data_IF_541062437801
#
_entry.id   IF_541062437801
#
_cell.length_a   1.000
_cell.length_b   1.000
_cell.length_c   1.000
_cell.angle_alpha   90.00
_cell.angle_beta   90.00
_cell.angle_gamma   90.00
#
_symmetry.space_group_name_H-M   'P 1'
#
loop_
_entity.id
_entity.type
_entity.pdbx_description
1 polymer ?
#
# COMPACT_ATOMS: atom_id res chain seq x y z
N UNK A 1 -36.52 14.74 53.14
CA UNK A 1 -37.43 14.17 51.90
C UNK A 1 -37.16 14.61 50.37
N UNK A 2 -35.73 14.58 50.15
CA UNK A 2 -34.79 13.79 49.67
C UNK A 2 -34.70 14.29 48.10
N UNK A 3 -34.36 14.99 47.51
CA UNK A 3 -33.43 15.21 46.13
C UNK A 3 -32.70 14.43 45.30
N UNK A 4 -33.20 13.19 46.23
CA UNK A 4 -32.10 11.58 45.94
C UNK A 4 -33.26 10.92 44.78
N UNK A 5 -34.20 10.99 44.53
CA UNK A 5 -35.14 10.57 43.38
C UNK A 5 -34.63 10.53 41.78
N UNK A 6 -34.30 11.92 41.54
CA UNK A 6 -34.17 12.32 40.27
C UNK A 6 -32.48 11.98 39.34
N UNK A 7 -31.80 11.81 40.35
CA UNK A 7 -30.13 11.48 40.33
C UNK A 7 -30.32 9.65 39.94
N UNK A 8 -30.97 9.36 40.93
CA UNK A 8 -30.56 7.82 39.94
C UNK A 8 -31.61 7.36 39.02
N UNK A 9 -32.18 7.90 38.16
CA UNK A 9 -32.86 7.67 36.98
C UNK A 9 -31.87 7.97 35.44
N UNK A 10 -31.00 8.81 35.77
CA UNK A 10 -29.72 9.51 34.97
C UNK A 10 -28.66 8.42 34.58
N UNK A 11 -28.27 7.64 36.24
CA UNK A 11 -27.41 6.96 36.27
C UNK A 11 -27.02 5.61 35.61
N UNK A 12 -28.51 4.77 35.52
CA UNK A 12 -28.88 3.84 34.72
C UNK A 12 -28.87 3.93 33.49
N UNK A 13 -29.83 5.09 32.74
CA UNK A 13 -29.23 5.08 31.60
C UNK A 13 -28.09 4.90 30.35
N UNK A 14 -27.00 5.78 31.78
CA UNK A 14 -25.69 6.21 30.55
C UNK A 14 -24.32 4.82 30.63
N UNK A 15 -24.77 3.86 31.89
CA UNK A 15 -24.51 3.00 31.51
C UNK A 15 -24.87 1.65 30.83
N UNK A 16 -25.41 1.34 30.09
CA UNK A 16 -26.24 0.98 29.49
C UNK A 16 -25.75 0.38 27.53
N UNK A 17 -25.38 2.20 26.98
CA UNK A 17 -25.58 2.52 26.06
C UNK A 17 -23.64 2.12 25.53
N UNK A 18 -22.53 1.97 26.41
CA UNK A 18 -21.53 1.85 26.50
C UNK A 18 -20.68 0.30 26.14
N UNK A 19 -21.37 -0.69 26.11
CA UNK A 19 -20.66 -1.71 25.68
C UNK A 19 -21.13 -2.69 24.26
N UNK A 20 -20.47 -1.28 23.47
CA UNK A 20 -20.35 -1.57 21.89
C UNK A 20 -19.25 -3.18 22.26
N UNK A 21 -19.64 -4.49 22.79
CA UNK A 21 -19.00 -5.88 21.95
C UNK A 21 -19.55 -5.89 20.65
N UNK A 22 -18.41 -5.31 19.90
CA UNK A 22 -18.39 -5.48 18.03
C UNK A 22 -19.07 -6.84 18.57
N UNK A 23 -19.68 -6.73 17.54
CA UNK A 23 -19.99 -8.61 17.28
C UNK A 23 -19.12 -9.11 16.48
N UNK A 24 -18.94 -10.31 17.16
CA UNK A 24 -17.86 -11.50 16.11
C UNK A 24 -18.08 -11.83 14.72
N UNK A 25 -19.02 -11.23 14.42
CA UNK A 25 -19.53 -11.35 13.21
C UNK A 25 -20.14 -9.90 12.43
N UNK A 26 -19.81 -8.47 12.80
CA UNK A 26 -19.89 -7.71 12.24
C UNK A 26 -19.59 -7.30 10.84
N UNK A 27 -18.77 -7.71 10.28
CA UNK A 27 -18.05 -8.16 8.94
C UNK A 27 -19.62 -8.66 7.95
N UNK A 28 -19.60 -7.19 6.85
CA UNK A 28 -20.17 -7.03 5.42
C UNK A 28 -19.42 -7.18 4.21
N UNK A 29 -18.76 -8.37 4.05
CA UNK A 29 -17.55 -8.00 2.38
C UNK A 29 -18.67 -7.32 1.36
N UNK A 30 -20.07 -7.64 1.02
CA UNK A 30 -20.68 -6.48 0.27
C UNK A 30 -20.50 -5.43 0.50
N UNK A 31 -20.79 -4.68 1.90
CA UNK A 31 -21.01 -3.25 1.71
C UNK A 31 -19.21 -2.92 1.79
N UNK A 32 -18.35 -3.59 2.43
CA UNK A 32 -16.66 -3.23 2.26
C UNK A 32 -16.54 -3.25 0.50
N UNK A 33 -16.96 -4.66 -0.47
CA UNK A 33 -16.55 -3.71 -1.71
C UNK A 33 -17.37 -3.09 -2.41
N UNK A 34 -18.53 -3.08 -2.08
CA UNK A 34 -19.39 -1.28 -2.65
C UNK A 34 -18.89 0.02 -1.75
N UNK A 35 -18.21 -0.01 -0.60
CA UNK A 35 -17.60 1.49 -0.31
C UNK A 35 -16.07 1.49 -1.10
N UNK A 36 -15.46 0.35 -1.17
CA UNK A 36 -14.27 0.32 -1.99
C UNK A 36 -14.26 0.99 -3.70
N UNK A 37 -15.32 0.18 -4.02
CA UNK A 37 -15.76 0.54 -5.71
C UNK A 37 -15.99 1.99 -5.59
N UNK A 38 -16.92 2.45 -4.66
CA UNK A 38 -17.36 3.95 -4.72
C UNK A 38 -16.26 5.16 -4.27
N UNK A 39 -15.04 4.48 -3.27
CA UNK A 39 -14.17 5.29 -3.27
C UNK A 39 -13.15 5.63 -4.16
N UNK A 40 -12.70 4.44 -4.94
CA UNK A 40 -12.56 4.56 -6.39
C UNK A 40 -12.58 5.05 -7.06
N UNK A 41 -14.08 5.14 -7.69
CA UNK A 41 -14.64 6.06 -8.59
C UNK A 41 -15.05 7.21 -8.47
N UNK A 42 -15.13 7.73 -7.12
CA UNK A 42 -14.24 9.18 -6.52
C UNK A 42 -13.32 9.47 -7.27
N UNK A 43 -12.24 8.58 -6.16
CA UNK A 43 -11.27 9.42 -6.87
C UNK A 43 -10.69 9.41 -8.59
N UNK A 44 -11.32 8.06 -8.95
CA UNK A 44 -10.54 8.53 -10.90
C UNK A 44 -11.48 9.57 -11.56
N UNK A 45 -13.26 9.75 -10.88
CA UNK A 45 -13.98 10.96 -11.62
C UNK A 45 -13.49 12.30 -10.59
N UNK A 46 -12.11 12.40 -9.79
CA UNK A 46 -11.88 13.48 -9.16
C UNK A 46 -10.77 14.45 -10.23
N UNK A 47 -11.46 15.58 -10.41
CA UNK A 47 -9.98 16.17 -11.07
C UNK A 47 -8.87 16.62 -10.60
N UNK A 48 -8.68 16.65 -9.59
CA UNK A 48 -7.68 16.67 -9.12
C UNK A 48 -6.38 15.72 -9.25
N UNK A 49 -7.02 14.21 -9.41
CA UNK A 49 -6.68 13.10 -10.11
C UNK A 49 -5.91 13.11 -10.94
N UNK A 50 -6.76 14.12 -11.68
CA UNK A 50 -6.38 13.64 -13.65
C UNK A 50 -4.66 13.95 -13.94
N UNK A 51 -4.44 13.19 -15.05
CA UNK A 51 -3.33 13.41 -15.14
C UNK A 51 -3.21 13.65 -16.58
N UNK A 52 -1.91 14.00 -17.19
CA UNK A 52 -1.39 13.52 -18.90
C UNK A 52 -2.09 12.32 -19.50
N UNK A 53 -2.91 12.27 -20.57
CA UNK A 53 -2.89 11.43 -21.36
C UNK A 53 -4.38 11.06 -21.31
N UNK A 54 -5.22 11.56 -20.13
CA UNK A 54 -6.53 10.68 -19.87
C UNK A 54 -5.91 10.00 -18.69
N UNK A 55 -4.73 9.92 -18.46
CA UNK A 55 -4.58 9.03 -17.08
C UNK A 55 -4.81 9.54 -15.52
N UNK A 56 -4.82 9.03 -14.57
CA UNK A 56 -4.50 9.66 -13.27
C UNK A 56 -3.89 8.72 -12.22
N UNK A 57 -3.43 10.07 -10.98
CA UNK A 57 -2.89 9.54 -10.10
C UNK A 57 -3.07 8.26 -9.37
N UNK A 58 -1.93 7.79 -8.91
CA UNK A 58 -2.23 6.26 -8.10
C UNK A 58 -2.09 7.09 -6.85
N UNK A 59 -3.45 6.71 -5.99
CA UNK A 59 -3.37 7.14 -4.56
C UNK A 59 -2.46 6.01 -4.15
N UNK A 60 -1.63 6.45 -3.04
CA UNK A 60 -1.11 5.13 -1.55
C UNK A 60 -2.35 5.04 -1.01
N UNK A 61 -3.08 5.51 -0.62
CA UNK A 61 -4.38 5.66 0.24
C UNK A 61 -5.11 5.18 -0.30
N UNK A 62 -5.75 5.13 -1.74
CA UNK A 62 -6.83 5.10 -2.28
C UNK A 62 -6.73 3.96 -3.33
N UNK A 63 -5.91 4.22 -4.21
CA UNK A 63 -5.70 2.96 -5.57
C UNK A 63 -5.44 1.78 -4.95
N UNK A 64 -4.22 2.19 -4.37
CA UNK A 64 -3.40 1.24 -4.05
C UNK A 64 -4.07 -0.09 -3.21
N UNK A 65 -4.79 0.39 -2.33
CA UNK A 65 -5.64 -0.36 -1.30
C UNK A 65 -6.59 -1.17 -2.11
N UNK A 66 -7.15 -0.55 -2.66
CA UNK A 66 -7.77 -0.86 -3.47
C UNK A 66 -7.62 -2.03 -4.36
N UNK A 67 -6.49 -1.70 -5.52
CA UNK A 67 -6.46 -3.09 -6.32
C UNK A 67 -5.90 -3.99 -5.64
N UNK A 68 -5.21 -4.10 -4.55
CA UNK A 68 -5.07 -5.36 -3.80
C UNK A 68 -5.82 -5.74 -3.30
N UNK A 69 -6.77 -5.28 -2.30
CA UNK A 69 -8.00 -6.05 -1.19
C UNK A 69 -9.43 -6.24 -2.72
N UNK A 70 -9.82 -5.42 -3.01
CA UNK A 70 -10.79 -5.80 -4.36
C UNK A 70 -10.99 -6.72 -4.99
N UNK A 71 -9.94 -7.62 -5.61
CA UNK A 71 -9.52 -8.95 -6.22
C UNK A 71 -10.15 -9.84 -5.04
N UNK A 72 -9.27 -10.16 -3.85
CA UNK A 72 -9.81 -10.77 -2.74
C UNK A 72 -11.09 -10.46 -2.17
N UNK A 73 -12.17 -9.87 -2.00
CA UNK A 73 -13.00 -9.68 -1.91
C UNK A 73 -14.02 -9.88 -3.09
N UNK A 74 -13.60 -9.94 -4.11
CA UNK A 74 -14.17 -10.41 -5.58
C UNK A 74 -14.16 -11.95 -5.17
N UNK A 75 -13.37 -12.84 -5.28
CA UNK A 75 -12.92 -14.26 -4.89
C UNK A 75 -14.09 -14.67 -3.28
N UNK A 76 -13.95 -13.92 -2.38
CA UNK A 76 -14.40 -14.46 -1.13
C UNK A 76 -16.20 -13.98 -1.93
N UNK A 77 -16.60 -13.19 -2.50
CA UNK A 77 -17.81 -12.95 -2.35
C UNK A 77 -18.63 -13.61 -4.08
N UNK A 78 -17.17 -14.90 -4.50
CA UNK A 78 -17.72 -15.71 -5.71
C UNK A 78 -18.20 -14.76 -7.25
N UNK A 79 -17.78 -13.56 -7.27
CA UNK A 79 -18.51 -12.79 -8.28
C UNK A 79 -17.43 -13.28 -9.58
N UNK A 80 -17.73 -13.38 -10.61
CA UNK A 80 -16.97 -14.36 -12.12
C UNK A 80 -15.75 -13.26 -12.44
N UNK A 81 -15.95 -11.78 -12.78
CA UNK A 81 -15.09 -10.97 -13.39
C UNK A 81 -14.81 -9.59 -12.13
N UNK A 82 -13.63 -8.67 -12.84
CA UNK A 82 -13.51 -8.08 -12.05
C UNK A 82 -14.73 -6.67 -12.35
N UNK A 83 -14.64 -5.75 -11.45
CA UNK A 83 -15.79 -4.78 -11.82
C UNK A 83 -15.57 -3.82 -12.55
N UNK A 84 -15.94 -2.56 -13.42
CA UNK A 84 -16.20 -1.73 -13.88
C UNK A 84 -14.57 -0.74 -13.47
N UNK A 85 -14.97 -0.45 -12.32
CA UNK A 85 -13.90 0.59 -11.82
C UNK A 85 -12.29 -0.33 -11.58
N UNK A 86 -12.35 -2.02 -10.97
CA UNK A 86 -11.43 -2.69 -11.46
C UNK A 86 -10.24 -2.43 -12.02
N UNK A 87 -11.14 -2.58 -13.29
CA UNK A 87 -10.84 -2.54 -15.02
C UNK A 87 -9.91 -1.24 -15.26
N UNK A 88 -10.92 -0.62 -15.24
CA UNK A 88 -9.92 0.99 -15.37
C UNK A 88 -9.15 1.37 -14.69
N UNK A 89 -8.74 1.03 -13.27
CA UNK A 89 -7.69 1.01 -12.34
C UNK A 89 -6.91 0.34 -13.02
N UNK A 90 -6.72 -0.80 -13.52
CA UNK A 90 -5.63 -1.56 -14.08
C UNK A 90 -5.54 -1.46 -15.62
N UNK A 91 -6.36 -1.33 -16.48
CA UNK A 91 -6.24 0.06 -17.73
C UNK A 91 -5.26 1.07 -17.68
N UNK A 92 -5.44 2.03 -16.52
CA UNK A 92 -4.89 3.03 -16.03
C UNK A 92 -3.39 3.25 -16.24
N UNK A 93 -3.09 1.78 -15.40
CA UNK A 93 -1.79 1.34 -14.61
C UNK A 93 -0.92 0.98 -15.84
N UNK A 94 -1.68 -0.17 -16.11
CA UNK A 94 -0.86 -0.39 -18.00
C UNK A 94 -0.79 0.53 -19.00
N UNK A 95 -2.10 1.84 -19.52
CA UNK A 95 -1.69 2.78 -20.16
C UNK A 95 -0.23 3.78 -19.74
N UNK A 96 -0.10 4.23 -18.28
CA UNK A 96 0.97 4.52 -17.67
C UNK A 96 2.45 4.00 -18.00
N UNK A 97 2.28 2.64 -17.62
CA UNK A 97 3.83 1.71 -18.09
C UNK A 97 3.97 1.99 -19.25
N UNK A 98 3.14 1.51 -20.07
CA UNK A 98 3.00 1.67 -22.02
C UNK A 98 3.76 2.92 -21.96
N UNK A 99 3.29 3.97 -21.69
CA UNK A 99 3.62 5.50 -21.92
C UNK A 99 4.53 6.11 -21.05
N UNK A 100 5.55 5.23 -20.65
CA UNK A 100 6.62 5.44 -19.04
C UNK A 100 7.13 7.12 -19.73
N UNK A 101 7.66 7.10 -20.71
CA UNK A 101 8.74 7.93 -21.07
C UNK A 101 7.35 9.32 -21.79
N UNK A 102 6.89 9.37 -22.06
CA UNK A 102 6.02 10.30 -22.59
C UNK A 102 5.11 10.51 -21.64
N UNK A 103 4.51 10.15 -20.34
CA UNK A 103 3.95 10.83 -19.20
C UNK A 103 4.53 11.53 -18.64
N UNK A 104 4.33 12.64 -17.88
CA UNK A 104 4.46 13.29 -16.85
C UNK A 104 4.38 12.54 -15.25
N UNK A 105 5.54 13.21 -14.54
CA UNK A 105 5.53 12.94 -13.18
C UNK A 105 3.44 12.96 -12.64
N UNK A 106 3.25 12.39 -11.62
CA UNK A 106 2.38 12.89 -11.00
C UNK A 106 2.30 14.04 -10.13
N UNK A 107 3.64 14.29 -9.88
CA UNK A 107 3.88 15.50 -9.16
C UNK A 107 5.00 16.18 -9.79
N UNK A 108 5.17 17.76 -9.94
CA UNK A 108 6.82 18.23 -10.18
C UNK A 108 7.14 19.10 -10.06
N UNK A 109 8.14 19.06 -10.00
CA UNK A 109 9.52 20.23 -9.47
C UNK A 109 8.90 21.50 -9.17
N UNK A 110 8.24 22.28 -10.62
CA UNK A 110 7.99 23.35 -10.80
C UNK A 110 6.50 23.84 -10.32
N UNK A 111 5.89 23.05 -9.57
CA UNK A 111 4.13 23.10 -8.94
C UNK A 111 4.56 22.53 -7.54
N UNK A 112 5.35 21.50 -7.17
CA UNK A 112 5.28 21.12 -5.98
C UNK A 112 6.42 21.70 -5.05
N UNK A 113 7.82 22.08 -5.78
CA UNK A 113 9.25 22.04 -5.16
C UNK A 113 9.88 21.37 -5.59
N UNK A 114 11.30 21.27 -5.58
CA UNK A 114 12.58 20.64 -5.33
C UNK A 114 12.33 18.81 -5.35
N UNK A 115 12.54 18.10 -6.19
CA UNK A 115 12.95 16.81 -5.99
C UNK A 115 11.23 15.79 -6.21
N UNK A 116 9.96 16.19 -6.66
CA UNK A 116 9.15 16.22 -6.33
C UNK A 116 8.89 15.15 -7.68
N UNK A 117 9.09 15.41 -8.70
CA UNK A 117 9.16 14.93 -9.76
C UNK A 117 9.81 13.91 -9.83
N UNK A 118 11.16 13.66 -8.92
CA UNK A 118 11.53 12.17 -8.86
C UNK A 118 11.20 11.44 -7.89
N UNK A 119 10.37 11.93 -6.62
CA UNK A 119 9.55 11.36 -5.87
C UNK A 119 8.37 10.55 -6.44
N UNK A 120 7.47 11.50 -6.85
CA UNK A 120 6.84 10.95 -7.72
C UNK A 120 6.88 9.62 -8.60
N UNK A 121 8.05 9.72 -9.88
CA UNK A 121 7.99 8.87 -10.82
C UNK A 121 8.98 7.53 -9.71
N UNK A 122 9.39 7.55 -8.68
CA UNK A 122 9.63 6.31 -7.88
C UNK A 122 8.46 5.71 -6.88
N UNK A 123 7.50 6.54 -6.31
CA UNK A 123 6.12 6.19 -5.80
C UNK A 123 5.77 5.39 -7.11
N UNK A 124 5.33 6.39 -7.92
CA UNK A 124 4.60 5.67 -9.14
C UNK A 124 5.35 4.28 -9.67
N UNK A 125 6.31 3.89 -10.08
CA UNK A 125 7.20 2.85 -10.32
C UNK A 125 6.82 1.89 -9.06
N UNK A 126 7.10 1.81 -8.23
CA UNK A 126 6.62 0.98 -7.03
C UNK A 126 5.39 0.31 -7.19
N UNK A 127 4.00 1.66 -7.31
CA UNK A 127 2.66 0.97 -6.87
C UNK A 127 2.92 -0.14 -8.35
N UNK A 128 2.84 0.89 -8.99
CA UNK A 128 2.68 0.28 -10.73
C UNK A 128 2.94 -1.34 -10.82
N UNK A 129 4.52 -1.30 -10.42
CA UNK A 129 4.96 -2.76 -9.99
C UNK A 129 3.83 -3.83 -9.29
N UNK A 130 3.90 -3.38 -8.14
CA UNK A 130 3.16 -3.95 -6.94
C UNK A 130 1.80 -4.29 -7.71
N UNK A 131 0.95 -3.13 -7.74
CA UNK A 131 -0.46 -3.36 -8.66
C UNK A 131 -0.69 -4.40 -9.46
N UNK A 132 0.08 -4.17 -10.74
CA UNK A 132 0.13 -5.44 -12.06
C UNK A 132 0.50 -6.71 -11.34
N UNK A 133 1.43 -6.99 -10.69
CA UNK A 133 2.41 -7.85 -10.25
C UNK A 133 1.37 -8.89 -9.65
N UNK A 134 0.97 -8.16 -8.43
CA UNK A 134 -0.57 -8.51 -7.43
C UNK A 134 -1.75 -9.50 -8.54
N UNK A 135 -2.04 -8.42 -9.57
CA UNK A 135 -3.75 -8.64 -10.48
C UNK A 135 -3.37 -10.24 -11.37
N UNK A 136 -1.75 -10.31 -11.63
CA UNK A 136 -1.26 -11.12 -11.99
C UNK A 136 -0.79 -12.18 -11.03
N UNK A 137 -0.35 -12.22 -10.50
CA UNK A 137 -0.50 -13.56 -9.22
C UNK A 137 -1.06 -14.30 -9.59
N UNK A 138 -2.49 -13.84 -9.91
CA UNK A 138 -3.92 -14.60 -9.88
C UNK A 138 -3.73 -15.75 -10.74
N UNK A 139 -3.10 -15.79 -11.73
CA UNK A 139 -3.07 -16.45 -13.17
C UNK A 139 -1.96 -16.88 -13.42
N UNK A 140 -0.66 -16.92 -12.37
CA UNK A 140 0.39 -17.23 -12.11
C UNK A 140 1.35 -17.30 -13.74
N UNK A 141 1.24 -15.72 -13.97
CA UNK A 141 2.18 -15.24 -15.26
C UNK A 141 1.94 -14.35 -15.19
N UNK A 142 3.49 -14.20 -16.12
CA UNK A 142 3.97 -12.62 -15.89
C UNK A 142 3.62 -11.95 -17.40
N UNK A 143 2.69 -10.99 -17.17
CA UNK A 143 2.36 -10.49 -18.68
C UNK A 143 3.58 -9.08 -18.87
N UNK A 144 3.97 -8.86 -20.49
CA UNK A 144 4.75 -7.58 -20.89
C UNK A 144 4.39 -6.42 -20.49
N UNK A 145 2.96 -5.97 -19.67
CA UNK A 145 2.64 -4.30 -18.77
C UNK A 145 3.38 -4.62 -17.50
N UNK A 146 3.31 -5.67 -16.44
CA UNK A 146 3.72 -6.16 -15.55
C UNK A 146 5.37 -6.40 -15.28
N UNK A 147 5.67 -7.26 -16.31
CA UNK A 147 7.19 -7.27 -16.59
C UNK A 147 7.94 -5.66 -16.76
N UNK A 148 6.97 -4.71 -17.87
CA UNK A 148 7.67 -3.23 -18.03
C UNK A 148 7.40 -2.66 -17.02
N UNK A 149 6.39 -2.54 -16.35
CA UNK A 149 6.08 -2.01 -14.67
C UNK A 149 7.54 -2.84 -13.68
N UNK A 150 7.75 -3.49 -13.86
CA UNK A 150 9.24 -4.22 -12.43
C UNK A 150 10.29 -3.55 -13.44
N UNK A 151 10.56 -3.33 -14.43
CA UNK A 151 11.94 -2.71 -15.61
C UNK A 151 11.84 -1.27 -14.87
N UNK A 152 10.89 -0.69 -15.04
CA UNK A 152 10.68 0.85 -14.57
C UNK A 152 11.16 1.18 -13.63
N UNK A 153 10.24 0.39 -12.33
CA UNK A 153 10.64 0.41 -11.09
C UNK A 153 12.06 0.25 -10.85
N UNK A 154 12.66 -0.96 -11.49
CA UNK A 154 14.16 -1.25 -11.07
C UNK A 154 15.59 0.02 -11.76
N UNK A 155 14.76 0.86 -13.61
CA UNK A 155 15.22 1.75 -13.37
C UNK A 155 15.36 2.97 -12.72
N UNK A 156 14.36 3.15 -11.94
CA UNK A 156 14.63 4.74 -11.17
C UNK A 156 15.05 4.42 -9.54
N UNK A 157 15.59 2.75 -9.51
CA UNK A 157 15.94 2.54 -8.23
C UNK A 157 17.47 3.12 -7.96
N UNK A 158 17.66 3.98 -6.77
CA UNK A 158 18.81 4.83 -6.06
C UNK A 158 19.92 3.59 -6.24
N UNK A 159 21.03 3.90 -7.09
CA UNK A 159 22.30 2.92 -7.21
C UNK A 159 23.74 3.58 -6.05
N UNK A 160 23.44 4.69 -5.29
CA UNK A 160 24.66 5.42 -4.14
C UNK A 160 23.76 6.01 -2.87
N UNK A 161 24.46 6.26 -2.96
CA UNK A 161 24.22 7.53 -2.17
C UNK A 161 23.86 6.62 -0.03
N UNK A 162 23.03 7.69 0.91
CA UNK A 162 22.40 6.49 2.03
C UNK A 162 21.12 6.06 1.60
N UNK A 163 20.45 6.10 -0.03
CA UNK A 163 19.27 5.46 0.14
C UNK A 163 19.48 4.48 -0.97
N UNK A 164 20.90 4.05 -1.25
CA UNK A 164 21.11 3.28 -2.10
C UNK A 164 20.14 1.69 -1.84
N UNK A 165 19.51 1.76 -2.77
CA UNK A 165 18.73 0.59 -2.90
C UNK A 165 16.76 0.32 -3.09
N UNK A 166 16.48 2.25 -2.42
CA UNK A 166 15.78 2.86 -2.37
C UNK A 166 15.03 3.02 -3.98
N UNK A 167 14.00 3.81 -3.60
CA UNK A 167 13.59 4.65 -4.33
C UNK A 167 12.88 6.15 -3.86
N UNK A 168 12.84 7.28 -4.76
CA UNK A 168 12.52 8.20 -4.31
C UNK A 168 11.17 8.27 -3.74
N UNK A 169 10.70 9.11 -2.76
CA UNK A 169 9.30 8.49 -2.46
C UNK A 169 8.86 9.66 -2.02
N UNK A 170 7.39 10.14 -2.41
CA UNK A 170 6.29 11.50 -2.56
C UNK A 170 6.48 11.49 -0.16
N UNK A 171 6.84 12.64 -0.31
CA UNK A 171 6.32 13.45 0.94
C UNK A 171 5.91 14.73 1.08
N UNK A 172 4.60 14.29 1.43
CA UNK A 172 3.60 15.91 1.77
C UNK A 172 3.24 15.85 3.32
N UNK A 173 4.41 15.65 4.20
CA UNK A 173 3.71 15.25 5.65
C UNK A 173 2.37 14.64 5.74
N UNK A 174 2.30 13.87 5.18
CA UNK A 174 0.86 12.75 5.23
C UNK A 174 1.38 11.52 5.46
N UNK A 175 1.08 11.08 6.96
CA UNK A 175 1.49 10.30 8.02
C UNK A 175 0.54 9.43 7.62
N UNK A 176 0.79 8.48 7.61
CA UNK A 176 2.03 7.67 7.66
C UNK A 176 3.01 6.91 6.37
N UNK A 177 2.36 7.53 5.19
CA UNK A 177 2.56 7.25 3.60
C UNK A 177 3.07 7.98 3.10
N UNK A 178 3.22 9.25 2.93
CA UNK A 178 4.36 10.65 2.99
C UNK A 178 5.10 11.19 3.84
N UNK A 179 5.51 10.90 4.65
CA UNK A 179 6.63 11.30 5.80
C UNK A 179 8.07 11.21 5.50
N UNK A 180 8.70 12.12 6.01
CA UNK A 180 10.18 11.66 5.43
C UNK A 180 10.66 10.35 5.50
N UNK A 181 10.26 9.83 6.74
CA UNK A 181 11.41 7.83 6.69
C UNK A 181 9.86 7.45 5.61
N UNK A 182 9.12 7.94 5.15
CA UNK A 182 8.36 6.88 4.05
C UNK A 182 8.95 5.96 2.80
N UNK A 183 10.43 5.89 2.49
CA UNK A 183 11.04 5.68 1.33
C UNK A 183 10.82 4.19 1.89
N UNK A 184 10.95 3.32 3.50
CA UNK A 184 11.00 2.49 3.69
C UNK A 184 9.83 1.83 3.47
N UNK A 185 8.57 2.40 3.03
CA UNK A 185 7.69 2.30 3.16
C UNK A 185 7.34 1.66 1.69
N UNK A 186 8.01 2.36 1.10
CA UNK A 186 8.30 2.23 -0.37
C UNK A 186 9.01 1.17 -1.15
N UNK A 187 10.44 1.04 -0.14
CA UNK A 187 10.92 0.06 -0.21
C UNK A 187 10.15 -1.70 0.09
N UNK A 188 9.74 -1.57 1.05
CA UNK A 188 9.28 -2.30 1.26
C UNK A 188 8.35 -2.99 0.31
N UNK A 189 7.03 -2.12 -0.65
CA UNK A 189 6.28 -2.33 -1.20
C UNK A 189 6.85 -2.68 -2.62
N UNK A 190 8.37 -2.84 -3.08
CA UNK A 190 8.70 -3.26 -4.04
C UNK A 190 9.22 -4.27 -3.24
N UNK A 191 9.53 -4.89 -2.23
CA UNK A 191 10.23 -5.84 -1.85
C UNK A 191 8.60 -7.27 -1.80
N UNK A 192 7.58 -6.53 -1.63
CA UNK A 192 6.50 -7.06 -1.84
C UNK A 192 6.37 -7.18 -3.24
N UNK A 193 6.00 -6.69 -4.13
CA UNK A 193 5.91 -6.71 -5.47
C UNK A 193 6.90 -7.53 -6.10
N UNK A 194 8.27 -7.62 -5.82
CA UNK A 194 8.92 -9.07 -6.49
C UNK A 194 8.85 -10.06 -5.79
N UNK A 195 8.50 -10.15 -4.60
CA UNK A 195 7.72 -11.42 -4.06
C UNK A 195 6.96 -12.01 -4.75
N UNK A 196 5.69 -11.16 -5.37
CA UNK A 196 4.31 -11.68 -5.94
C UNK A 196 4.59 -12.11 -7.17
N UNK A 197 5.53 -11.70 -7.57
CA UNK A 197 5.70 -11.39 -9.07
C UNK A 197 5.47 -12.89 -9.79
N UNK A 198 5.00 -13.44 -10.34
CA UNK A 198 4.92 -14.87 -10.91
C UNK A 198 6.21 -15.45 -11.57
N UNK A 199 5.94 -16.58 -12.29
CA UNK A 199 7.21 -16.92 -13.02
C UNK A 199 8.47 -16.91 -12.37
N UNK A 200 8.33 -17.20 -10.94
CA UNK A 200 9.98 -17.27 -10.12
C UNK A 200 10.64 -15.99 -10.39
N UNK A 201 9.96 -14.53 -10.83
CA UNK A 201 10.52 -13.41 -11.13
C UNK A 201 11.83 -12.97 -10.42
N UNK A 202 11.79 -13.02 -8.74
CA UNK A 202 12.89 -12.66 -8.36
C UNK A 202 14.07 -13.39 -8.25
N UNK A 203 14.30 -14.49 -8.64
CA UNK A 203 14.86 -15.47 -9.41
C UNK A 203 15.91 -15.09 -10.88
N UNK A 204 15.58 -14.17 -11.57
CA UNK A 204 15.85 -13.82 -12.77
C UNK A 204 17.49 -12.98 -12.31
N UNK A 205 18.62 -13.86 -13.50
CA UNK A 205 19.45 -12.82 -12.60
C UNK A 205 20.27 -11.89 -12.55
N UNK A 206 19.37 -11.07 -13.95
CA UNK A 206 19.62 -9.68 -14.16
C UNK A 206 19.28 -8.79 -12.97
N UNK A 207 18.23 -9.03 -12.00
CA UNK A 207 17.64 -8.41 -11.35
C UNK A 207 18.60 -8.53 -9.85
N UNK A 208 19.48 -9.46 -9.82
CA UNK A 208 20.22 -9.98 -8.17
C UNK A 208 20.87 -9.05 -7.91
N UNK A 209 21.61 -7.81 -8.56
CA UNK A 209 22.60 -6.98 -7.74
C UNK A 209 21.37 -6.24 -7.18
N UNK A 210 20.61 -5.31 -7.97
CA UNK A 210 19.39 -4.70 -7.51
C UNK A 210 18.52 -5.03 -6.59
N UNK A 211 18.42 -6.31 -6.43
CA UNK A 211 17.37 -7.21 -4.96
C UNK A 211 18.43 -7.51 -3.94
N UNK A 212 19.82 -7.21 -4.26
CA UNK A 212 20.76 -7.42 -3.13
C UNK A 212 20.67 -6.11 -2.63
N UNK A 213 21.10 -4.74 -3.04
CA UNK A 213 20.62 -3.41 -2.56
C UNK A 213 19.40 -3.87 -1.82
N UNK A 214 18.30 -3.80 -2.41
CA UNK A 214 17.46 -3.53 -1.91
C UNK A 214 17.14 -4.16 -0.43
N UNK A 215 17.91 -5.66 -0.05
CA UNK A 215 17.43 -6.32 0.93
C UNK A 215 18.80 -5.54 1.81
N UNK A 216 19.46 -4.97 1.36
CA UNK A 216 20.74 -3.98 2.44
C UNK A 216 19.97 -2.67 2.57
N UNK A 217 19.17 -2.40 2.09
CA UNK A 217 18.44 -0.49 2.26
C UNK A 217 17.34 -0.89 3.60
N UNK A 218 16.81 -2.31 3.47
CA UNK A 218 15.65 -3.05 4.40
C UNK A 218 16.57 -3.10 5.50
N UNK A 219 17.87 -4.09 5.47
CA UNK A 219 18.31 -4.25 6.95
C UNK A 219 18.97 -3.02 7.78
N UNK A 220 19.77 -2.07 6.85
CA UNK A 220 20.26 -1.10 7.30
C UNK A 220 18.94 -0.09 7.78
N UNK A 221 18.41 0.12 7.55
CA UNK A 221 17.29 1.16 7.89
C UNK A 221 16.23 0.45 8.86
N UNK A 222 16.03 -0.67 9.51
CA UNK A 222 15.05 -1.38 10.04
C UNK A 222 15.29 -0.61 11.05
N UNK A 223 15.88 -0.68 12.33
CA UNK A 223 16.30 -0.18 13.63
C UNK A 223 15.69 1.38 13.59
N UNK A 224 15.12 2.11 12.79
CA UNK A 224 14.81 3.24 13.18
C UNK A 224 13.34 3.40 12.28
N UNK A 225 12.68 2.58 12.30
CA UNK A 225 11.59 2.41 11.20
C UNK A 225 10.34 2.40 12.16
N UNK A 226 9.25 2.99 11.89
CA UNK A 226 7.71 3.34 12.49
C UNK A 226 7.45 1.24 12.56
N UNK A 227 6.55 1.27 13.50
CA UNK A 227 5.77 -0.30 13.56
C UNK A 227 5.01 -0.32 12.46
N UNK A 228 4.45 0.91 11.80
CA UNK A 228 3.50 0.78 10.37
C UNK A 228 4.59 0.43 9.49
N UNK A 229 5.63 0.91 9.31
CA UNK A 229 6.70 0.75 8.01
C UNK A 229 7.49 -1.02 8.33
N UNK A 230 7.63 -1.10 9.47
CA UNK A 230 7.76 -2.69 9.85
C UNK A 230 7.01 -3.42 9.56
N UNK A 231 5.84 -3.44 9.12
CA UNK A 231 4.84 -4.28 9.51
C UNK A 231 4.24 -4.24 7.89
N UNK A 232 4.77 -3.65 7.45
CA UNK A 232 4.95 -4.01 5.56
C UNK A 232 6.07 -4.68 5.40
N UNK A 233 7.02 -4.18 5.76
CA UNK A 233 8.33 -5.64 5.50
C UNK A 233 7.94 -6.74 6.27
N UNK A 234 7.25 -6.66 7.19
CA UNK A 234 6.75 -8.21 7.81
C UNK A 234 5.67 -9.06 6.49
N UNK A 235 4.81 -7.56 5.91
CA UNK A 235 4.04 -8.38 4.88
C UNK A 235 4.90 -9.15 3.89
N UNK A 236 6.13 -8.56 3.13
CA UNK A 236 7.14 -8.49 2.30
C UNK A 236 7.36 -9.81 2.35
N UNK A 237 7.98 -10.12 3.61
CA UNK A 237 8.65 -11.04 4.04
C UNK A 237 8.10 -12.40 3.80
N UNK A 238 6.61 -12.38 3.59
CA UNK A 238 6.00 -13.53 3.67
C UNK A 238 5.99 -13.84 2.10
N UNK A 239 6.65 -13.14 1.55
CA UNK A 239 6.77 -13.58 -0.28
C UNK A 239 7.61 -13.73 -0.78
N UNK A 240 8.79 -12.58 -0.39
CA UNK A 240 10.22 -12.52 -0.42
C UNK A 240 11.66 -13.15 1.21
N UNK A 241 11.92 -14.07 1.01
CA UNK A 241 12.89 -15.10 1.88
C UNK A 241 13.84 -14.21 2.42
N UNK A 242 14.08 -13.90 3.16
CA UNK A 242 15.67 -13.74 3.95
C UNK A 242 15.36 -11.85 4.21
N UNK A 243 14.16 -11.59 4.17
CA UNK A 243 14.01 -9.55 4.76
C UNK A 243 14.33 -9.54 6.01
N UNK A 244 13.70 -11.04 7.07
CA UNK A 244 13.68 -10.72 8.58
C UNK A 244 13.89 -11.78 8.74
N UNK A 245 14.44 -11.98 10.09
CA UNK A 245 14.88 -13.16 10.74
C UNK A 245 13.83 -13.83 11.54
N UNK A 246 13.95 -14.91 11.93
CA UNK A 246 12.63 -15.42 12.74
C UNK A 246 12.13 -14.85 13.85
N UNK A 247 13.09 -14.47 14.89
CA UNK A 247 12.77 -13.65 15.95
C UNK A 247 12.55 -12.43 15.65
N UNK A 248 12.75 -11.60 14.76
CA UNK A 248 12.36 -10.65 14.24
C UNK A 248 11.02 -10.44 13.35
N UNK A 249 10.58 -11.25 13.11
CA UNK A 249 9.21 -11.58 12.85
C UNK A 249 8.35 -11.54 13.84
N UNK A 250 8.55 -12.61 14.81
CA UNK A 250 7.84 -13.07 15.71
C UNK A 250 7.91 -11.91 16.99
N UNK A 251 8.89 -11.03 16.80
CA UNK A 251 8.94 -9.72 17.92
C UNK A 251 7.94 -8.42 17.42
N UNK A 252 7.70 -8.66 16.01
CA UNK A 252 6.34 -7.79 15.15
C UNK A 252 5.50 -8.17 15.08
N UNK A 253 5.22 -9.55 14.90
CA UNK A 253 3.55 -9.80 15.38
C UNK A 253 3.26 -9.59 16.61
N UNK A 254 4.00 -9.87 17.59
CA UNK A 254 3.67 -9.69 18.90
C UNK A 254 3.61 -7.85 19.04
N UNK A 255 4.36 -7.38 18.92
CA UNK A 255 4.11 -5.95 18.77
C UNK A 255 2.49 -4.96 18.08
N UNK A 256 2.66 -5.95 17.01
CA UNK A 256 1.36 -5.65 16.21
C UNK A 256 0.00 -6.31 16.95
N UNK A 257 -0.18 -7.12 17.75
CA UNK A 257 -1.49 -7.55 18.68
C UNK A 257 -1.10 -6.64 19.60
N UNK A 258 -0.17 -6.53 20.65
CA UNK A 258 -0.17 -5.20 21.47
C UNK A 258 -0.44 -3.84 20.63
N UNK A 259 -0.49 -3.71 20.02
CA UNK A 259 -1.10 -2.24 19.38
C UNK A 259 -2.42 -2.24 19.07
N UNK A 260 -2.84 -3.65 18.55
CA UNK A 260 -3.94 -3.53 18.36
C UNK A 260 -5.26 -3.84 19.18
N UNK A 261 -4.71 -4.21 20.47
CA UNK A 261 -5.39 -4.41 21.59
C UNK A 261 -5.29 -3.74 22.28
N UNK A 262 -4.34 -2.57 22.35
CA UNK A 262 -4.21 -1.43 23.61
C UNK A 262 -4.80 -0.03 22.64
N UNK A 263 -5.78 -0.21 22.62
CA UNK A 263 -7.35 0.65 21.92
C UNK A 263 -7.29 1.80 23.09
N UNK A 264 -7.07 3.03 22.52
CA UNK A 264 -6.52 4.47 23.26
C UNK A 264 -7.43 4.48 24.38
N UNK A 265 -7.45 4.70 25.34
CA UNK A 265 -7.93 5.18 26.20
C UNK A 265 -8.96 6.48 25.93
N UNK A 266 -10.08 6.45 26.09
CA UNK A 266 -10.74 7.91 25.48
C UNK A 266 -10.40 8.58 25.95
N UNK A 267 -9.97 9.58 25.50
CA UNK A 267 -9.37 11.17 25.67
C UNK A 267 -10.91 11.93 25.92
#
# INVERSE_FOLDING_TARGET
>A
MTRSAAISCVAIAIAACSHHRVPVNSWDPQAAAAYLDRRIEWWMGWSGAARDRGTFCFSCHTAMPYALARPSLRAALAEVAPTVPERQLMDDVRQRVRLWGATRPFYTDERHGPGKSAQSRGTEAVLSALMLAWDEARSARLGADARAALDNMWAVQQGSGPDRGAWAWLDFNLAPWEVPDAQYYGAALAALAVGVAPEDYRSIPQIQDRLQLLREYLARNYPAQSLHHRLVLLWASTRLEGLLASEQRQALIEAALRAGFAGEPAR
#
